data_IF_988465118394
#
_entry.id   IF_988465118394
#
_cell.length_a   1.000
_cell.length_b   1.000
_cell.length_c   1.000
_cell.angle_alpha   90.00
_cell.angle_beta   90.00
_cell.angle_gamma   90.00
#
_symmetry.space_group_name_H-M   'P 1'
#
loop_
_entity.id
_entity.type
_entity.pdbx_description
1 polymer ?
#
# COMPACT_ATOMS: atom_id res chain seq x y z
N UNK A 1 -14.50 20.37 -26.49
CA UNK A 1 -14.85 19.03 -25.73
C UNK A 1 -13.20 18.52 -25.42
N UNK A 2 -12.49 18.70 -25.99
CA UNK A 2 -11.13 18.82 -25.13
C UNK A 2 -11.05 19.22 -23.54
N UNK A 3 -11.10 20.33 -23.87
CA UNK A 3 -11.06 21.19 -23.02
C UNK A 3 -11.62 21.00 -21.30
N UNK A 4 -12.93 20.88 -21.77
CA UNK A 4 -13.67 20.24 -20.46
C UNK A 4 -13.46 18.84 -20.38
N UNK A 5 -12.73 17.89 -20.99
CA UNK A 5 -12.33 16.79 -20.37
C UNK A 5 -11.07 16.84 -19.17
N UNK A 6 -9.84 17.90 -20.01
CA UNK A 6 -8.75 18.01 -18.91
C UNK A 6 -9.21 18.40 -17.93
N UNK A 7 -10.20 19.57 -18.00
CA UNK A 7 -10.49 20.59 -16.95
C UNK A 7 -10.98 19.62 -15.74
N UNK A 8 -11.92 18.75 -16.08
CA UNK A 8 -12.50 17.79 -15.33
C UNK A 8 -11.82 16.17 -15.05
N UNK A 9 -10.60 16.19 -15.53
CA UNK A 9 -9.46 15.47 -15.22
C UNK A 9 -8.62 15.54 -13.86
N UNK A 10 -8.51 16.55 -14.45
CA UNK A 10 -7.48 17.56 -13.32
C UNK A 10 -8.33 17.74 -11.51
N UNK A 11 -9.64 18.45 -12.06
CA UNK A 11 -10.58 18.41 -10.38
C UNK A 11 -10.57 16.74 -9.99
N UNK A 12 -11.03 16.24 -10.52
CA UNK A 12 -11.10 14.44 -9.97
C UNK A 12 -9.76 14.50 -9.47
N UNK A 13 -8.52 14.41 -10.24
CA UNK A 13 -7.13 14.05 -9.34
C UNK A 13 -6.92 14.87 -7.78
N UNK A 14 -7.25 16.17 -8.04
CA UNK A 14 -7.00 16.87 -6.78
C UNK A 14 -8.05 16.09 -6.01
N UNK A 15 -9.35 15.86 -6.13
CA UNK A 15 -10.30 15.45 -5.11
C UNK A 15 -9.08 13.71 -4.69
N UNK A 16 -8.76 13.20 -5.90
CA UNK A 16 -8.08 12.12 -5.56
C UNK A 16 -6.71 12.00 -4.50
N UNK A 17 -5.93 13.33 -4.67
CA UNK A 17 -4.64 13.45 -3.57
C UNK A 17 -5.34 14.02 -2.70
N UNK A 18 -6.15 15.28 -2.41
CA UNK A 18 -7.24 15.12 -1.19
C UNK A 18 -7.38 13.95 -0.49
N UNK A 19 -8.02 13.66 -0.99
CA UNK A 19 -8.42 12.00 -0.17
C UNK A 19 -7.29 10.85 0.30
N UNK A 20 -6.27 10.97 -0.54
CA UNK A 20 -4.87 10.21 -0.48
C UNK A 20 -4.51 11.29 1.14
N UNK A 21 -4.41 12.27 1.25
CA UNK A 21 -3.44 12.61 1.98
C UNK A 21 -4.50 12.46 3.80
N UNK A 22 -5.83 12.64 3.20
CA UNK A 22 -6.23 12.27 4.52
C UNK A 22 -6.47 11.29 4.76
N UNK A 23 -6.30 10.17 3.93
CA UNK A 23 -6.64 8.97 4.49
C UNK A 23 -4.94 8.45 5.01
N UNK A 24 -3.62 8.85 4.28
CA UNK A 24 -2.49 8.71 5.08
C UNK A 24 -2.32 9.63 6.52
N UNK A 25 -2.98 10.52 6.59
CA UNK A 25 -3.03 11.30 8.10
C UNK A 25 -4.06 10.12 9.11
N UNK A 26 -5.11 9.84 8.56
CA UNK A 26 -5.63 9.03 9.71
C UNK A 26 -5.64 7.73 10.20
N UNK A 27 -4.68 7.08 9.12
CA UNK A 27 -3.73 5.46 9.20
C UNK A 27 -2.65 5.80 9.86
N UNK A 28 -2.00 6.83 10.40
CA UNK A 28 -0.89 7.62 11.31
C UNK A 28 -1.49 7.37 12.48
N UNK A 29 -2.95 7.74 12.71
CA UNK A 29 -3.53 7.93 13.51
C UNK A 29 -4.34 6.70 14.85
N UNK A 30 -3.32 5.75 13.64
CA UNK A 30 -3.93 4.36 13.89
C UNK A 30 -2.98 3.92 15.28
N UNK A 31 -3.29 2.55 16.19
CA UNK A 31 -2.48 2.08 17.23
C UNK A 31 -0.84 1.45 16.57
N UNK A 32 0.33 1.24 17.47
CA UNK A 32 1.28 0.57 16.91
C UNK A 32 1.40 -0.76 16.06
N UNK A 33 -0.06 -1.36 16.39
CA UNK A 33 -0.22 -3.02 15.83
C UNK A 33 -0.66 -3.03 14.81
N UNK A 34 -1.96 -1.85 14.25
CA UNK A 34 -2.25 -1.53 13.13
C UNK A 34 -1.27 -1.01 11.86
N UNK A 35 -0.04 -0.75 12.30
CA UNK A 35 1.11 0.00 11.55
C UNK A 35 1.51 -0.93 10.62
N UNK A 36 1.55 -2.40 11.24
CA UNK A 36 2.41 -3.28 10.16
C UNK A 36 1.55 -3.68 8.42
N UNK A 37 0.73 -3.49 8.76
CA UNK A 37 -0.33 -3.58 7.20
C UNK A 37 -0.30 -2.18 6.38
N UNK A 38 -0.55 -0.94 7.49
CA UNK A 38 -0.74 0.24 7.10
C UNK A 38 0.41 0.75 6.86
N UNK A 39 1.39 0.55 6.75
CA UNK A 39 2.45 0.67 5.85
C UNK A 39 2.81 0.94 4.60
N UNK A 40 2.17 -0.24 3.94
CA UNK A 40 2.33 -0.52 2.53
C UNK A 40 1.41 0.17 1.86
N UNK A 41 -0.19 -0.15 2.92
CA UNK A 41 -0.96 0.70 2.36
C UNK A 41 -1.00 2.73 1.96
N UNK A 42 -0.24 3.24 3.23
CA UNK A 42 0.25 4.58 2.98
C UNK A 42 1.35 4.69 2.17
N UNK A 43 2.26 3.77 1.55
CA UNK A 43 3.01 3.55 0.56
C UNK A 43 2.21 3.99 -0.86
N UNK A 44 0.89 2.75 -1.09
CA UNK A 44 -0.09 2.82 -1.95
C UNK A 44 -0.64 3.95 -2.27
N UNK A 45 -1.14 4.74 -0.97
CA UNK A 45 -1.68 6.00 -1.50
C UNK A 45 -0.72 7.27 -1.49
N UNK A 46 0.44 6.82 -1.02
CA UNK A 46 1.52 8.17 -1.23
C UNK A 46 2.03 8.09 -2.54
N UNK A 47 2.19 6.93 -3.33
CA UNK A 47 2.67 6.94 -4.59
C UNK A 47 1.04 7.55 -5.46
N UNK A 48 0.15 6.84 -5.11
CA UNK A 48 -1.10 7.48 -6.20
C UNK A 48 -1.06 8.64 -5.90
N UNK A 49 -1.13 9.45 -4.65
CA UNK A 49 -0.97 10.74 -4.86
C UNK A 49 -0.13 11.46 -5.56
N UNK A 50 1.02 10.65 -5.64
CA UNK A 50 2.18 11.93 -6.74
C UNK A 50 2.35 11.64 -8.00
N UNK A 51 1.16 10.38 -8.88
CA UNK A 51 1.15 9.86 -9.81
C UNK A 51 -0.03 10.96 -10.30
N UNK A 52 -0.87 11.34 -9.19
CA UNK A 52 -1.92 12.21 -9.62
C UNK A 52 -1.91 13.61 -9.91
N UNK A 53 -0.43 14.16 -8.82
CA UNK A 53 -0.26 15.14 -9.58
C UNK A 53 0.24 15.36 -10.68
N UNK A 54 0.85 14.49 -11.51
CA UNK A 54 1.26 14.22 -13.01
C UNK A 54 0.16 14.90 -13.76
N UNK A 55 -1.05 14.07 -13.74
CA UNK A 55 -2.60 14.59 -14.05
C UNK A 55 -2.79 16.15 -13.63
N UNK A 56 -2.65 16.39 -12.92
CA UNK A 56 -3.08 18.23 -12.39
C UNK A 56 -2.17 18.72 -13.24
N UNK A 57 -0.49 18.63 -13.14
CA UNK A 57 0.32 19.08 -14.18
C UNK A 57 0.06 19.51 -15.59
N UNK A 58 -0.77 18.23 -16.24
CA UNK A 58 -1.02 18.31 -17.70
C UNK A 58 -2.18 19.06 -17.88
N UNK A 59 -3.44 19.22 -17.14
CA UNK A 59 -4.49 19.35 -17.20
C UNK A 59 -4.26 21.12 -17.02
N UNK A 60 -3.51 21.31 -15.82
CA UNK A 60 -3.42 23.42 -15.86
C UNK A 60 -1.91 23.33 -17.05
N UNK A 61 -1.35 23.01 -17.84
CA UNK A 61 -0.43 23.43 -18.44
C UNK A 61 1.13 23.54 -17.66
N UNK A 62 1.13 23.17 -16.42
CA UNK A 62 2.43 23.63 -15.36
C UNK A 62 3.82 23.21 -15.86
N UNK A 63 4.03 22.12 -16.92
CA UNK A 63 4.83 21.93 -17.44
C UNK A 63 6.30 22.58 -17.72
N UNK A 64 6.01 24.35 -18.53
CA UNK A 64 6.50 25.01 -18.65
C UNK A 64 7.30 25.28 -18.13
N UNK A 65 7.76 25.34 -16.15
CA UNK A 65 8.00 25.69 -14.97
C UNK A 65 8.84 24.28 -14.86
N UNK A 66 8.58 23.17 -15.02
CA UNK A 66 9.25 21.62 -14.25
C UNK A 66 8.83 21.18 -15.54
N UNK A 67 9.00 20.88 -16.78
CA UNK A 67 9.71 19.65 -17.68
C UNK A 67 10.27 18.40 -17.33
N UNK A 68 10.95 18.10 -16.51
CA UNK A 68 11.49 16.81 -15.49
C UNK A 68 10.35 16.04 -14.90
N UNK A 69 9.16 16.59 -14.76
CA UNK A 69 8.61 16.49 -13.34
C UNK A 69 7.90 14.68 -14.27
N UNK A 70 7.41 15.43 -15.34
CA UNK A 70 6.30 13.96 -15.89
C UNK A 70 7.45 12.38 -16.14
N UNK A 71 8.56 12.96 -16.19
CA UNK A 71 9.69 11.54 -16.00
C UNK A 71 9.82 10.85 -14.93
N UNK A 72 9.69 11.58 -13.43
CA UNK A 72 9.19 10.95 -11.69
C UNK A 72 8.32 10.20 -11.83
N UNK A 73 6.74 10.56 -11.97
CA UNK A 73 5.71 10.18 -12.23
C UNK A 73 5.41 8.47 -12.61
N UNK A 74 6.14 8.03 -13.55
CA UNK A 74 6.36 6.80 -14.24
C UNK A 74 7.10 5.86 -13.48
N UNK A 75 8.64 6.14 -12.63
CA UNK A 75 8.34 5.37 -11.76
C UNK A 75 8.04 4.84 -10.60
N UNK A 76 6.97 5.94 -10.03
CA UNK A 76 6.34 5.90 -9.21
C UNK A 76 5.22 4.75 -9.14
N UNK A 77 4.52 4.83 -10.53
CA UNK A 77 3.84 4.07 -10.76
C UNK A 77 4.11 2.62 -10.40
N UNK A 78 5.36 1.73 -10.94
CA UNK A 78 5.79 0.83 -10.57
C UNK A 78 5.65 0.26 -9.41
N UNK A 79 5.58 1.15 -7.90
CA UNK A 79 5.67 0.74 -6.72
C UNK A 79 4.01 0.50 -6.40
N UNK A 80 2.93 0.81 -7.15
CA UNK A 80 1.42 0.61 -6.85
C UNK A 80 0.47 -0.49 -6.97
N UNK A 81 1.62 -1.85 -7.87
CA UNK A 81 1.27 -3.18 -7.83
C UNK A 81 1.59 -3.69 -6.42
N UNK A 82 3.12 -3.01 -6.38
CA UNK A 82 3.77 -3.88 -4.86
C UNK A 82 3.35 -4.03 -3.83
N UNK A 83 2.80 -2.20 -3.61
CA UNK A 83 2.19 -2.20 -2.61
C UNK A 83 1.10 -2.60 -1.97
N UNK A 84 -0.02 -2.70 -3.14
CA UNK A 84 -1.21 -3.49 -2.33
C UNK A 84 -1.04 -4.81 -2.18
N UNK A 85 -0.40 -5.16 -2.75
CA UNK A 85 0.18 -6.80 -2.68
C UNK A 85 0.90 -6.95 -1.34
N UNK A 86 1.76 -6.14 -0.89
CA UNK A 86 2.48 -6.09 0.65
C UNK A 86 1.12 -6.30 1.56
N UNK A 87 0.51 -4.91 1.18
CA UNK A 87 -0.61 -4.76 1.85
C UNK A 87 -1.99 -6.07 2.41
N UNK A 88 -2.09 -6.59 1.01
CA UNK A 88 -3.15 -8.06 1.23
C UNK A 88 -1.88 -8.61 1.92
N UNK A 89 -0.89 -9.02 1.80
CA UNK A 89 -0.11 -10.27 2.31
C UNK A 89 0.03 -10.13 3.57
N UNK A 90 0.41 -8.59 4.58
CA UNK A 90 0.45 -8.50 5.45
C UNK A 90 -0.99 -8.90 7.02
N UNK A 91 -1.75 -8.58 5.64
CA UNK A 91 -3.14 -8.70 6.09
C UNK A 91 -3.78 -10.37 6.28
N UNK A 92 -3.20 -10.99 5.34
CA UNK A 92 -3.43 -12.63 5.24
C UNK A 92 -2.73 -13.57 6.61
N UNK A 93 -1.59 -12.66 7.31
CA UNK A 93 -0.91 -13.35 8.17
C UNK A 93 0.25 -13.50 7.78
N UNK A 94 0.75 -13.85 6.12
CA UNK A 94 1.47 -14.01 5.58
C UNK A 94 2.71 -12.98 5.35
N UNK A 95 3.29 -11.93 5.75
CA UNK A 95 4.17 -10.77 5.73
C UNK A 95 5.34 -11.15 4.71
N UNK A 96 5.53 -10.73 3.86
CA UNK A 96 6.73 -10.89 2.93
C UNK A 96 8.27 -10.73 3.73
N UNK A 97 8.36 -11.79 3.76
CA UNK A 97 10.46 -11.88 4.29
C UNK A 97 11.53 -10.72 3.77
N UNK A 98 11.44 -10.53 2.49
CA UNK A 98 11.89 -9.57 1.43
C UNK A 98 10.67 -8.29 0.89
N UNK A 99 10.30 -7.28 1.66
CA UNK A 99 9.53 -6.68 0.93
C UNK A 99 9.66 -5.52 -0.24
N UNK A 100 11.36 -5.41 0.17
CA UNK A 100 11.66 -4.44 -0.84
C UNK A 100 12.48 -4.88 -2.01
N UNK A 101 12.62 -5.95 -1.98
CA UNK A 101 12.57 -6.88 -3.28
C UNK A 101 11.52 -6.40 -4.48
N UNK A 102 10.21 -6.67 -3.93
CA UNK A 102 9.58 -6.42 -4.85
C UNK A 102 9.13 -4.57 -5.29
N UNK A 103 9.69 -4.16 -4.45
CA UNK A 103 10.02 -2.23 -4.90
C UNK A 103 11.29 -1.90 -5.43
N UNK A 104 11.81 -2.93 -6.21
CA UNK A 104 13.39 -2.71 -7.01
C UNK A 104 13.01 -2.28 -8.20
N UNK A 105 11.51 -2.66 -8.81
CA UNK A 105 11.32 -2.29 -10.49
C UNK A 105 11.20 -0.40 -10.14
N UNK A 106 11.35 0.57 -9.23
CA UNK A 106 11.28 2.03 -8.92
C UNK A 106 12.42 2.41 -9.07
N UNK A 107 13.37 2.10 -8.57
CA UNK A 107 14.88 2.25 -8.76
C UNK A 107 15.32 2.35 -10.21
N UNK A 108 14.92 0.92 -10.35
CA UNK A 108 15.44 -0.22 -11.85
C UNK A 108 14.31 1.27 -13.33
N UNK A 109 13.24 1.32 -12.93
CA UNK A 109 12.58 2.41 -14.17
C UNK A 109 13.36 3.03 -14.34
N UNK A 110 13.86 4.02 -12.87
CA UNK A 110 14.35 5.38 -12.79
C UNK A 110 15.48 5.49 -13.81
N UNK A 111 16.64 3.86 -13.76
CA UNK A 111 17.43 4.42 -14.30
C UNK A 111 17.05 4.17 -15.55
N UNK A 112 16.37 3.66 -16.24
CA UNK A 112 15.43 3.60 -17.46
C UNK A 112 15.14 5.04 -17.76
N UNK A 113 14.57 5.73 -17.35
CA UNK A 113 14.32 7.35 -17.92
C UNK A 113 15.37 7.94 -17.44
N UNK A 114 16.65 8.55 -16.77
CA UNK A 114 18.11 8.73 -16.78
C UNK A 114 18.14 9.34 -18.21
N UNK A 115 18.03 9.01 -19.73
CA UNK A 115 18.13 9.14 -20.81
C UNK A 115 17.47 10.02 -21.37
N UNK A 116 16.25 10.06 -20.58
CA UNK A 116 15.21 11.26 -20.94
C UNK A 116 15.07 12.19 -20.04
N UNK A 117 15.77 12.30 -18.82
CA UNK A 117 15.95 13.02 -18.09
C UNK A 117 16.99 13.71 -18.34
N UNK A 118 18.09 13.55 -19.13
CA UNK A 118 18.97 13.97 -19.23
C UNK A 118 19.04 15.02 -20.54
N UNK A 119 17.93 14.90 -21.45
CA UNK A 119 17.78 15.45 -22.90
C UNK A 119 17.35 17.18 -22.14
N UNK A 120 17.77 17.90 -22.89
CA UNK A 120 17.66 19.23 -23.22
C UNK A 120 16.05 19.78 -22.55
N UNK A 121 15.98 20.56 -21.75
CA UNK A 121 14.51 21.45 -21.34
C UNK A 121 13.50 21.82 -23.10
N UNK A 122 13.98 21.93 -23.64
CA UNK A 122 13.12 22.02 -24.91
C UNK A 122 12.65 20.79 -25.56
N UNK A 123 13.61 20.27 -25.93
CA UNK A 123 13.34 18.58 -26.13
C UNK A 123 12.05 17.98 -25.81
N UNK A 124 12.24 18.70 -23.91
CA UNK A 124 11.33 17.53 -23.39
C UNK A 124 9.84 18.69 -23.45
N UNK A 125 10.38 19.84 -23.51
CA UNK A 125 8.86 20.71 -23.97
C UNK A 125 8.23 20.16 -25.22
N UNK A 126 9.27 20.42 -26.46
CA UNK A 126 8.69 19.91 -27.41
C UNK A 126 8.01 18.33 -27.46
N UNK A 127 8.48 16.97 -26.47
CA UNK A 127 7.87 15.83 -26.21
C UNK A 127 6.40 16.27 -25.45
N UNK A 128 6.18 17.50 -24.86
CA UNK A 128 5.28 17.35 -24.11
C UNK A 128 4.10 17.89 -24.49
N UNK A 129 4.43 18.90 -25.53
CA UNK A 129 3.78 19.47 -26.48
C UNK A 129 3.24 18.67 -27.88
N UNK A 130 3.73 17.90 -27.79
CA UNK A 130 3.83 16.82 -29.45
C UNK A 130 4.21 17.33 -30.78
N UNK A 131 5.30 18.51 -29.79
CA UNK A 131 6.04 18.85 -31.15
C UNK A 131 7.24 18.41 -31.74
N UNK A 132 7.62 18.63 -32.96
CA UNK A 132 8.65 18.23 -33.89
C UNK A 132 10.30 18.02 -33.31
N UNK A 133 10.46 16.76 -33.05
CA UNK A 133 11.70 16.53 -32.19
C UNK A 133 12.57 15.62 -32.89
N UNK A 134 14.18 15.77 -32.94
CA UNK A 134 15.26 15.36 -34.01
C UNK A 134 14.99 13.50 -33.78
N UNK A 135 14.91 13.32 -35.43
CA UNK A 135 14.91 11.83 -35.40
C UNK A 135 15.83 11.02 -34.32
N UNK A 136 16.52 10.94 -33.66
CA UNK A 136 17.28 10.29 -32.90
C UNK A 136 17.35 10.38 -31.26
N UNK A 137 16.33 11.60 -30.89
CA UNK A 137 15.64 11.52 -29.62
C UNK A 137 14.19 11.11 -29.71
N UNK A 138 13.58 11.23 -30.54
CA UNK A 138 12.49 10.58 -30.69
C UNK A 138 12.71 9.38 -30.78
N UNK A 139 13.53 8.15 -31.14
CA UNK A 139 13.78 7.04 -31.37
C UNK A 139 14.35 6.69 -29.88
N UNK A 140 15.05 7.28 -29.30
CA UNK A 140 15.73 7.07 -28.03
C UNK A 140 14.31 7.16 -26.80
N UNK A 141 13.37 8.71 -26.98
CA UNK A 141 12.42 8.19 -26.07
C UNK A 141 10.97 7.60 -26.45
N UNK A 142 10.75 7.23 -27.86
CA UNK A 142 9.80 6.00 -27.95
C UNK A 142 10.32 4.25 -27.79
N UNK A 143 11.37 4.17 -27.77
CA UNK A 143 12.36 3.02 -27.42
C UNK A 143 12.17 3.01 -25.14
N UNK A 144 12.61 3.89 -25.10
CA UNK A 144 12.63 3.91 -23.53
C UNK A 144 10.79 4.13 -22.87
N UNK A 145 10.49 4.54 -23.40
CA UNK A 145 9.09 4.88 -23.11
C UNK A 145 8.06 3.03 -23.30
N UNK A 146 7.89 3.13 -24.80
CA UNK A 146 7.16 1.74 -24.53
C UNK A 146 8.01 0.54 -23.79
N UNK A 147 9.70 0.07 -23.42
CA UNK A 147 9.93 -0.44 -22.47
C UNK A 147 9.18 -0.33 -21.14
N UNK A 148 9.22 0.67 -20.77
CA UNK A 148 8.93 1.21 -19.63
C UNK A 148 7.21 0.28 -19.45
N UNK A 149 6.25 0.98 -20.19
CA UNK A 149 4.98 0.96 -20.55
C UNK A 149 4.76 -0.73 -20.77
N UNK A 150 5.60 -1.21 -21.49
CA UNK A 150 5.58 -2.76 -21.44
C UNK A 150 6.21 -3.59 -20.33
N UNK A 151 7.18 -3.33 -19.94
CA UNK A 151 7.27 -3.84 -18.52
C UNK A 151 6.32 -3.32 -17.22
N UNK A 152 5.73 -2.10 -17.47
CA UNK A 152 4.19 -1.41 -16.39
C UNK A 152 3.40 -3.29 -16.30
N UNK A 153 2.88 -3.60 -18.09
CA UNK A 153 2.08 -4.18 -18.32
C UNK A 153 2.08 -5.62 -17.66
N UNK A 154 3.21 -5.82 -17.66
CA UNK A 154 3.85 -7.24 -17.16
C UNK A 154 3.89 -7.19 -16.15
N UNK A 155 4.10 -6.23 -15.10
CA UNK A 155 4.39 -6.06 -13.73
C UNK A 155 3.04 -5.99 -13.34
N UNK A 156 1.85 -4.78 -13.57
CA UNK A 156 1.04 -5.10 -13.17
C UNK A 156 0.44 -6.39 -12.99
N UNK A 157 0.26 -7.06 -14.54
CA UNK A 157 -0.64 -8.34 -14.71
C UNK A 157 0.04 -9.52 -13.69
N UNK A 158 1.62 -9.46 -13.58
CA UNK A 158 1.83 -10.25 -12.66
C UNK A 158 1.62 -10.07 -11.01
N UNK A 159 1.77 -9.39 -11.18
CA UNK A 159 1.09 -8.94 -8.96
C UNK A 159 -0.60 -9.13 -9.14
N UNK A 160 -1.70 -8.95 -10.01
CA UNK A 160 -2.85 -9.41 -10.07
C UNK A 160 -3.08 -10.43 -10.13
N UNK A 161 -2.38 -11.16 -10.74
CA UNK A 161 -2.68 -12.45 -10.63
C UNK A 161 -2.00 -13.15 -9.10
N UNK A 162 -0.95 -12.85 -8.90
CA UNK A 162 -0.63 -13.05 -7.58
C UNK A 162 -1.41 -12.90 -6.45
N UNK A 163 -2.13 -11.75 -6.35
CA UNK A 163 -3.33 -11.01 -5.52
C UNK A 163 -4.43 -12.20 -5.44
N UNK A 164 -4.19 -12.84 -6.71
CA UNK A 164 -6.01 -13.58 -7.08
C UNK A 164 -5.31 -15.10 -6.58
N UNK A 165 -4.18 -15.36 -6.49
CA UNK A 165 -3.72 -17.14 -6.33
C UNK A 165 -3.59 -16.82 -4.61
N UNK A 166 -2.96 -15.55 -3.61
CA UNK A 166 -3.36 -15.56 -2.73
C UNK A 166 -4.33 -15.73 -2.10
N UNK A 167 -5.41 -14.69 -2.66
CA UNK A 167 -6.75 -15.06 -2.22
C UNK A 167 -7.20 -16.30 -1.92
N UNK A 168 -6.67 -17.14 -3.37
CA UNK A 168 -7.39 -18.59 -3.40
C UNK A 168 -6.99 -19.38 -2.40
N UNK A 169 -5.33 -18.80 -2.10
CA UNK A 169 -5.04 -19.84 -0.92
C UNK A 169 -5.61 -19.60 0.65
N UNK A 170 -5.69 -18.20 0.70
CA UNK A 170 -6.37 -17.74 2.15
C UNK A 170 -7.69 -18.04 2.12
N UNK A 171 -8.71 -18.33 1.16
CA UNK A 171 -9.82 -19.23 0.96
C UNK A 171 -9.57 -20.63 1.71
N UNK A 172 -8.77 -21.24 0.88
CA UNK A 172 -8.40 -22.44 1.27
C UNK A 172 -8.06 -22.87 2.77
N UNK A 173 -7.07 -22.05 3.37
CA UNK A 173 -7.07 -22.15 4.89
C UNK A 173 -7.63 -22.07 5.55
N UNK A 174 -8.82 -20.73 5.29
CA UNK A 174 -9.60 -20.47 6.16
C UNK A 174 -10.76 -21.40 6.54
N UNK A 175 -11.16 -22.15 5.32
CA UNK A 175 -12.15 -23.86 4.69
C UNK A 175 -11.54 -25.10 6.07
N UNK A 176 -10.08 -24.81 6.00
CA UNK A 176 -9.62 -25.82 6.20
C UNK A 176 -9.34 -25.85 8.47
N UNK A 177 -9.40 -24.16 8.53
CA UNK A 177 -9.10 -24.24 10.06
C UNK A 177 -9.92 -23.72 10.55
N UNK A 178 -11.33 -23.48 10.18
CA UNK A 178 -12.54 -23.19 11.23
C UNK A 178 -13.99 -23.44 10.27
N UNK A 179 -13.82 -24.35 9.36
CA UNK A 179 -15.12 -25.36 8.99
C UNK A 179 -15.85 -24.14 8.15
N UNK A 180 -16.87 -24.59 7.78
CA UNK A 180 -17.56 -23.62 6.89
C UNK A 180 -18.16 -22.22 7.80
N UNK A 181 -17.73 -21.42 8.64
CA UNK A 181 -17.83 -20.66 9.29
C UNK A 181 -17.76 -19.26 8.19
N UNK A 182 -19.15 -18.26 8.27
CA UNK A 182 -18.54 -17.24 7.91
C UNK A 182 -17.79 -16.53 6.93
N UNK A 183 -18.06 -16.26 5.61
CA UNK A 183 -17.34 -15.72 4.27
C UNK A 183 -16.86 -14.46 4.47
N UNK A 184 -17.48 -13.87 5.53
CA UNK A 184 -17.47 -12.15 5.89
C UNK A 184 -15.85 -11.36 5.55
N UNK A 185 -14.63 -11.77 6.58
CA UNK A 185 -13.51 -11.03 6.16
C UNK A 185 -13.13 -11.23 4.99
N UNK A 186 -13.25 -12.29 4.01
CA UNK A 186 -12.62 -12.67 2.40
C UNK A 186 -13.59 -11.86 1.60
N UNK A 187 -14.82 -11.39 2.02
CA UNK A 187 -15.68 -11.13 1.01
C UNK A 187 -15.37 -9.57 0.40
N UNK A 188 -14.65 -8.83 1.26
CA UNK A 188 -13.51 -7.27 1.22
C UNK A 188 -12.19 -7.47 0.52
N UNK A 189 -11.53 -8.57 0.30
CA UNK A 189 -10.08 -8.74 -0.04
C UNK A 189 -10.26 -8.97 -1.36
N UNK A 190 -11.68 -9.80 -1.31
CA UNK A 190 -11.90 -9.70 -3.29
C UNK A 190 -12.60 -8.84 -3.62
N UNK A 191 -13.85 -8.15 -2.75
CA UNK A 191 -13.57 -6.83 -3.70
C UNK A 191 -12.22 -6.06 -4.03
N UNK A 192 -11.51 -5.65 -3.04
CA UNK A 192 -10.44 -4.88 -3.73
C UNK A 192 -9.84 -5.34 -4.66
N UNK A 193 -9.70 -6.89 -4.79
CA UNK A 193 -8.95 -7.55 -5.87
C UNK A 193 -9.65 -7.35 -7.28
N UNK A 194 -10.76 -7.28 -7.11
CA UNK A 194 -12.18 -7.36 -8.42
C UNK A 194 -11.41 -5.58 -9.14
N UNK A 195 -11.80 -4.27 -7.53
CA UNK A 195 -11.37 -3.03 -8.02
C UNK A 195 -9.58 -3.11 -8.62
N UNK A 196 -8.88 -3.67 -7.78
CA UNK A 196 -7.70 -3.39 -8.83
C UNK A 196 -7.53 -4.24 -10.31
N UNK A 197 -8.54 -5.09 -10.33
CA UNK A 197 -8.06 -5.70 -12.25
C UNK A 197 -9.13 -4.91 -12.73
N UNK A 198 -9.84 -4.52 -12.53
CA UNK A 198 -10.63 -3.44 -13.19
C UNK A 198 -10.12 -2.05 -13.13
N UNK A 199 -9.26 -1.61 -12.27
CA UNK A 199 -8.38 -0.05 -12.30
C UNK A 199 -7.26 -0.42 -13.54
N UNK A 200 -6.54 -1.83 -13.07
CA UNK A 200 -5.73 -1.86 -14.12
C UNK A 200 -5.83 -2.49 -15.37
N UNK A 201 -6.97 -3.06 -15.88
CA UNK A 201 -7.72 -3.78 -16.72
C UNK A 201 -8.14 -2.06 -17.38
N UNK A 202 -8.66 -1.44 -17.37
CA UNK A 202 -9.26 0.12 -18.19
C UNK A 202 -7.53 0.81 -18.61
N UNK A 203 -6.77 0.72 -17.03
CA UNK A 203 -6.00 1.42 -18.12
C UNK A 203 -4.56 0.44 -18.82
N UNK A 204 -4.98 -0.87 -18.60
CA UNK A 204 -3.91 -1.15 -19.62
C UNK A 204 -4.74 -1.25 -20.89
N UNK A 205 -6.04 -1.60 -21.29
CA UNK A 205 -6.98 -1.12 -22.56
C UNK A 205 -6.32 -0.59 -22.61
N UNK A 206 -5.91 1.28 -22.16
CA UNK A 206 -6.17 2.64 -22.44
C UNK A 206 -4.74 2.72 -23.14
N UNK A 207 -3.46 2.24 -22.46
CA UNK A 207 -2.62 2.03 -22.87
C UNK A 207 -2.16 1.61 -23.83
N UNK A 208 -2.71 0.27 -24.40
CA UNK A 208 -2.71 -0.66 -25.45
C UNK A 208 -3.68 -0.43 -26.77
N UNK A 209 -4.81 0.28 -26.26
CA UNK A 209 -5.15 1.46 -27.35
C UNK A 209 -4.14 2.39 -27.87
N UNK A 210 -3.78 3.36 -27.38
CA UNK A 210 -2.69 4.09 -27.51
C UNK A 210 -1.90 3.62 -28.15
N UNK A 211 -0.84 2.50 -28.19
CA UNK A 211 0.26 2.19 -28.29
C UNK A 211 -0.40 1.98 -30.03
N UNK A 212 -1.55 0.96 -30.19
CA UNK A 212 -1.68 0.84 -31.67
C UNK A 212 -2.54 1.64 -32.09
N UNK A 213 -2.42 3.06 -31.86
CA UNK A 213 -3.23 4.01 -32.19
C UNK A 213 -5.08 3.49 -32.91
N UNK A 214 -5.07 2.84 -32.20
CA UNK A 214 -6.90 2.76 -32.62
C UNK A 214 -7.66 3.70 -31.96
N UNK A 215 -7.52 3.96 -30.80
CA UNK A 215 -8.26 5.07 -30.61
C UNK A 215 -7.65 6.34 -29.48
N UNK A 216 -7.33 7.22 -29.40
CA UNK A 216 -7.13 8.23 -28.56
C UNK A 216 -8.10 8.98 -27.94
N UNK A 217 -8.77 8.47 -26.78
CA UNK A 217 -10.19 9.00 -26.15
C UNK A 217 -9.74 9.76 -24.53
N UNK A 218 -9.83 11.47 -24.80
CA UNK A 218 -9.39 11.71 -23.14
C UNK A 218 -10.31 11.13 -22.38
N UNK A 219 -11.55 11.01 -22.68
CA UNK A 219 -12.17 10.63 -22.08
C UNK A 219 -12.31 9.33 -21.14
N UNK A 220 -11.19 8.13 -21.70
CA UNK A 220 -10.85 7.31 -21.10
C UNK A 220 -10.08 7.40 -19.91
N UNK A 221 -9.10 8.09 -19.75
CA UNK A 221 -8.22 9.06 -19.22
C UNK A 221 -8.99 9.42 -18.09
N UNK A 222 -10.00 10.31 -17.82
CA UNK A 222 -10.94 10.36 -17.09
C UNK A 222 -11.18 9.33 -16.36
N UNK A 223 -11.74 8.48 -17.21
CA UNK A 223 -12.51 7.09 -16.66
C UNK A 223 -11.12 6.18 -15.65
N UNK A 224 -10.02 6.33 -15.79
CA UNK A 224 -8.83 5.56 -15.13
C UNK A 224 -8.90 6.44 -13.90
N UNK A 225 -8.60 7.72 -14.15
CA UNK A 225 -8.75 8.60 -13.16
C UNK A 225 -9.81 8.26 -12.08
N UNK A 226 -10.86 8.43 -12.48
CA UNK A 226 -11.94 8.42 -11.97
C UNK A 226 -12.11 6.85 -10.74
N UNK A 227 -11.96 5.85 -11.79
CA UNK A 227 -11.96 4.77 -11.04
C UNK A 227 -10.61 4.41 -10.06
N UNK A 228 -9.28 5.27 -10.20
CA UNK A 228 -8.50 5.26 -9.19
C UNK A 228 -8.88 5.99 -7.69
N UNK A 229 -9.60 7.37 -8.47
CA UNK A 229 -10.23 8.47 -7.41
C UNK A 229 -11.13 6.79 -5.77
N UNK A 230 -11.86 6.40 -7.49
CA UNK A 230 -12.81 5.18 -6.04
C UNK A 230 -12.12 4.40 -5.31
N UNK A 231 -10.94 3.30 -5.64
CA UNK A 231 -10.10 3.01 -5.73
C UNK A 231 -9.33 3.31 -3.80
N UNK A 232 -8.96 4.46 -4.49
CA UNK A 232 -8.39 5.31 -2.82
C UNK A 232 -9.28 5.51 -1.89
N UNK A 233 -10.94 5.46 -2.50
CA UNK A 233 -11.81 5.78 -1.16
C UNK A 233 -12.27 4.62 -0.66
N UNK A 234 -12.46 3.51 -1.60
CA UNK A 234 -12.67 2.55 -1.06
C UNK A 234 -11.59 1.83 -0.06
N UNK A 235 -10.08 1.53 -0.65
CA UNK A 235 -9.05 1.32 0.44
C UNK A 235 -8.63 2.23 1.39
N UNK A 236 -9.01 3.17 1.58
CA UNK A 236 -9.02 4.01 2.36
C UNK A 236 -10.00 3.80 4.02
N UNK A 237 -11.05 3.63 2.98
CA UNK A 237 -12.43 3.78 4.36
C UNK A 237 -12.62 2.48 4.61
N UNK A 238 -12.32 1.43 3.60
CA UNK A 238 -11.92 -0.33 4.22
C UNK A 238 -10.90 -0.50 5.06
N UNK A 239 -9.57 0.05 5.15
CA UNK A 239 -8.47 0.36 5.68
C UNK A 239 -8.60 0.40 7.04
N UNK A 240 -9.17 1.63 7.68
CA UNK A 240 -9.23 2.02 8.41
C UNK A 240 -10.63 1.18 9.61
N UNK A 241 -11.44 0.48 8.29
CA UNK A 241 -12.67 -0.47 9.00
C UNK A 241 -12.48 -1.74 9.33
N UNK A 242 -11.15 -1.66 8.74
CA UNK A 242 -10.56 -3.44 9.06
C UNK A 242 -10.30 -3.65 10.69
N UNK A 243 -10.95 -4.71 10.94
CA UNK A 243 -11.05 -4.99 12.34
C UNK A 243 -9.64 -5.57 11.96
N UNK A 244 -8.50 -5.74 12.96
CA UNK A 244 -7.41 -6.47 13.06
C UNK A 244 -8.15 -7.81 13.90
N UNK A 245 -8.46 -8.47 12.48
CA UNK A 245 -9.15 -10.10 12.90
C UNK A 245 -8.26 -10.82 13.15
N UNK A 246 -6.51 -10.78 13.03
CA UNK A 246 -5.64 -11.47 13.58
C UNK A 246 -4.88 -11.30 14.40
N UNK A 247 -5.23 -10.60 15.62
CA UNK A 247 -4.71 -10.73 17.40
C UNK A 247 -5.25 -11.57 17.62
N UNK A 248 -4.91 -12.77 17.14
CA UNK A 248 -5.58 -14.41 18.22
C UNK A 248 -4.73 -15.40 17.06
N UNK A 249 -3.74 -15.85 17.56
CA UNK A 249 -2.91 -16.87 17.58
C UNK A 249 -1.80 -16.89 18.37
N UNK A 250 -1.00 -15.58 19.62
CA UNK A 250 -0.27 -16.36 19.59
C UNK A 250 -0.06 -15.92 21.53
N UNK A 251 -1.84 -15.25 21.97
CA UNK A 251 -1.77 -14.90 23.11
C UNK A 251 -3.35 -15.81 23.04
N UNK A 252 -3.47 -16.70 22.95
CA UNK A 252 -4.77 -17.71 23.64
C UNK A 252 -4.12 -18.28 24.42
N UNK A 253 -3.59 -17.77 25.55
CA UNK A 253 -3.40 -18.41 26.59
C UNK A 253 -4.92 -17.78 27.10
N UNK A 254 -5.30 -18.41 27.04
CA UNK A 254 -7.18 -17.79 27.33
C UNK A 254 -7.30 -18.48 29.20
N UNK A 255 -7.26 -17.81 30.05
CA UNK A 255 -6.76 -18.50 31.21
C UNK A 255 -8.13 -18.99 31.85
N UNK A 256 -9.32 -18.78 31.25
CA UNK A 256 -10.68 -19.08 31.01
C UNK A 256 -11.15 -20.37 30.56
N UNK A 257 -10.63 -21.31 29.61
CA UNK A 257 -10.56 -22.42 28.96
C UNK A 257 -9.45 -22.89 30.33
N UNK A 258 -8.17 -22.68 30.81
CA UNK A 258 -8.19 -23.63 31.87
C UNK A 258 -8.77 -23.57 33.66
N UNK A 259 -9.37 -22.61 33.12
CA UNK A 259 -10.64 -22.26 34.66
C UNK A 259 -10.99 -23.65 34.47
N UNK A 260 -11.94 -23.48 33.05
CA UNK A 260 -13.27 -24.09 33.09
C UNK A 260 -12.73 -25.50 33.01
N UNK A 261 -11.19 -26.12 32.44
CA UNK A 261 -10.86 -27.12 32.50
C UNK A 261 -10.62 -27.49 33.87
N UNK A 262 -10.23 -26.60 34.60
CA UNK A 262 -10.06 -27.25 36.32
C UNK A 262 -11.10 -27.25 37.21
N UNK A 263 -12.42 -26.41 36.73
CA UNK A 263 -13.41 -26.25 37.12
C UNK A 263 -14.63 -27.56 37.13
N UNK A 264 -13.90 -28.26 35.52
CA UNK A 264 -14.57 -29.31 35.07
C UNK A 264 -13.90 -30.87 35.58
N UNK A 265 -12.31 -30.89 35.69
CA UNK A 265 -11.99 -31.62 36.35
C UNK A 265 -11.91 -32.12 38.01
N UNK A 266 -12.73 -30.66 38.55
CA UNK A 266 -12.87 -30.91 39.68
C UNK A 266 -14.64 -31.89 39.65
N UNK A 267 -14.66 -32.54 39.27
CA UNK A 267 -16.03 -33.55 39.67
C UNK A 267 -16.47 -32.87 40.86
N UNK A 268 -17.75 -33.38 40.85
CA UNK A 268 -18.90 -33.43 42.07
C UNK A 268 -18.11 -33.66 43.70
N UNK A 269 -17.68 -34.80 43.46
CA UNK A 269 -17.12 -35.59 45.15
C UNK A 269 -15.57 -34.97 45.31
N UNK A 270 -15.43 -33.78 44.85
CA UNK A 270 -13.81 -33.50 45.68
C UNK A 270 -14.35 -33.00 46.91
N UNK A 271 -13.77 -33.79 47.99
CA UNK A 271 -14.28 -33.42 49.52
C UNK A 271 -13.46 -31.69 49.95
N UNK A 272 -13.41 -30.83 50.42
CA UNK A 272 -12.92 -29.41 50.30
C UNK A 272 -11.29 -30.11 51.42
N UNK A 273 -10.21 -29.99 50.14
CA UNK A 273 -8.87 -29.90 51.32
C UNK A 273 -8.63 -28.29 51.56
N UNK A 274 -7.99 -28.40 52.78
CA UNK A 274 -7.53 -26.62 53.68
C UNK A 274 -7.47 -25.79 52.59
N UNK A 275 -8.02 -24.64 52.96
CA UNK A 275 -7.04 -23.27 52.69
C UNK A 275 -5.89 -23.06 52.45
N UNK A 276 -5.05 -22.97 51.42
CA UNK A 276 -4.01 -22.64 52.01
C UNK A 276 -3.98 -21.19 52.82
N UNK A 277 -2.73 -21.12 53.26
CA UNK A 277 -2.64 -19.64 54.03
C UNK A 277 -2.68 -18.32 52.83
N UNK A 278 -3.14 -17.30 53.52
CA UNK A 278 -3.47 -15.87 52.88
C UNK A 278 -1.69 -15.75 53.23
N UNK A 279 -0.76 -15.13 52.16
CA UNK A 279 0.67 -14.69 52.38
C UNK A 279 0.03 -12.98 52.60
N UNK A 280 0.44 -12.72 53.92
CA UNK A 280 0.45 -10.82 54.26
C UNK A 280 1.58 -10.16 53.55
N UNK A 281 1.09 -9.30 53.41
CA UNK A 281 1.93 -8.39 52.67
C UNK A 281 3.07 -7.68 53.34
N UNK A 282 4.14 -8.13 53.17
CA UNK A 282 5.56 -6.90 53.64
C UNK A 282 6.01 -6.23 52.42
N UNK A 283 5.97 -4.90 53.04
CA UNK A 283 6.17 -3.55 52.84
C UNK A 283 7.71 -3.63 52.78
N UNK A 284 8.85 -3.25 52.20
CA UNK A 284 9.76 -2.70 52.68
C UNK A 284 10.54 -0.95 53.02
N UNK A 285 10.17 -0.61 54.13
CA UNK A 285 10.21 0.73 54.03
C UNK A 285 12.31 0.91 53.98
N UNK A 286 13.05 2.27 53.60
CA UNK A 286 13.61 2.63 52.84
C UNK A 286 15.27 2.39 54.23
N UNK A 287 16.40 2.04 52.99
CA UNK A 287 17.47 2.34 53.52
C UNK A 287 18.53 3.38 53.63
N UNK A 288 18.74 4.21 54.55
CA UNK A 288 19.83 4.74 54.87
C UNK A 288 20.86 4.43 55.63
N UNK A 289 22.44 5.14 55.00
CA UNK A 289 23.32 5.58 55.69
C UNK A 289 24.30 4.60 55.78
N UNK A 290 25.65 4.25 54.80
CA UNK A 290 26.77 4.77 56.00
C UNK A 290 27.92 4.55 54.14
N UNK A 291 28.36 5.79 53.59
CA UNK A 291 29.29 6.64 54.35
C UNK A 291 30.57 5.53 54.49
N UNK A 292 31.80 5.88 53.81
CA UNK A 292 33.06 6.22 54.08
C UNK A 292 33.87 6.84 52.78
N UNK A 293 34.46 7.34 52.72
CA UNK A 293 35.53 8.27 51.63
C UNK A 293 36.70 7.26 51.49
N UNK A 294 37.99 7.40 50.62
CA UNK A 294 39.21 8.33 51.34
C UNK A 294 39.69 9.13 50.02
N UNK A 295 40.06 10.37 50.73
CA UNK A 295 41.10 11.24 49.79
C UNK A 295 41.65 10.86 48.74
N UNK A 296 42.62 11.54 48.05
CA UNK A 296 43.33 11.58 47.20
C UNK A 296 44.21 12.61 47.64
N UNK A 297 45.60 13.06 47.71
CA UNK A 297 46.39 14.53 47.95
C UNK A 297 46.76 14.87 46.58
N UNK A 298 46.62 16.51 47.03
CA UNK A 298 47.33 17.38 45.38
C UNK A 298 49.06 17.58 45.86
N UNK A 299 49.60 17.54 44.88
CA UNK A 299 51.01 18.19 44.73
C UNK A 299 50.44 18.58 43.26
#
# INVERSE_FOLDING_TARGET
MTALAEQLDSAIAITGIAQSIFFIGLLRAEGPRAHAANRWLRLFLSATALTMVEVVMAGQKLYGNAPWMFLLTLPLTFALAPSIILYLKALAGEPSRHPWQHLFHVPLSMLFTLPILLLPPEIKLNIINDESIPDADATLFLTCILTLVVWLLVQTTGYTLLGWRLLARYRRRLRRDFGNTDETPLYWMRWIMLCLTGVYGIYAISQIGSLLELYSSRWLDVAVTFTQVLMVFLLGYRGLRTPLLFTGSADQDCPELEQQNALQAAGPDASPLPAAPRRRRSVPLPSTAAMTAPRKPAA
#
